data_IF_487166313777
#
_entry.id   IF_487166313777
#
_cell.length_a   1.000
_cell.length_b   1.000
_cell.length_c   1.000
_cell.angle_alpha   90.00
_cell.angle_beta   90.00
_cell.angle_gamma   90.00
#
_symmetry.space_group_name_H-M   'P 1'
#
loop_
_entity.id
_entity.type
_entity.pdbx_description
1 polymer ?
#
# COMPACT_ATOMS: atom_id res chain seq x y z
N UNK A 1 9.25 20.75 20.40
CA UNK A 1 8.18 19.72 20.69
C UNK A 1 7.16 19.45 19.54
N UNK A 2 7.34 19.97 18.21
CA UNK A 2 6.46 19.79 16.97
C UNK A 2 6.78 18.74 16.15
N UNK A 3 8.26 17.82 16.03
CA UNK A 3 8.19 16.85 15.14
C UNK A 3 7.47 15.63 14.97
N UNK A 4 7.07 15.16 16.16
CA UNK A 4 6.64 13.78 16.33
C UNK A 4 4.78 13.90 15.93
N UNK A 5 4.41 14.55 16.06
CA UNK A 5 2.73 15.25 15.67
C UNK A 5 2.82 15.08 13.85
N UNK A 6 3.59 15.45 13.52
CA UNK A 6 4.18 15.90 11.88
C UNK A 6 4.25 14.53 11.37
N UNK A 7 4.77 13.87 11.98
CA UNK A 7 5.57 12.46 11.97
C UNK A 7 4.53 11.40 11.61
N UNK A 8 3.47 11.42 12.62
CA UNK A 8 2.73 10.42 12.81
C UNK A 8 1.55 10.42 11.80
N UNK A 9 1.22 11.90 11.70
CA UNK A 9 0.23 12.11 10.55
C UNK A 9 0.50 11.99 9.05
N UNK A 10 1.64 12.13 8.72
CA UNK A 10 2.40 11.80 7.84
C UNK A 10 2.42 10.30 7.04
N UNK A 11 2.83 9.54 8.51
CA UNK A 11 2.48 8.02 8.52
C UNK A 11 0.88 7.86 8.01
N UNK A 12 0.28 8.09 9.18
CA UNK A 12 -1.31 7.67 9.10
C UNK A 12 -1.32 8.05 7.57
N UNK A 13 -1.52 9.33 6.63
CA UNK A 13 -1.61 9.99 5.42
C UNK A 13 -1.26 8.63 4.75
N UNK A 14 -0.19 8.21 4.66
CA UNK A 14 0.50 7.37 3.45
C UNK A 14 -0.05 5.96 3.79
N UNK A 15 -0.31 5.35 5.29
CA UNK A 15 -1.08 4.26 5.53
C UNK A 15 -2.25 4.31 4.56
N UNK A 16 -3.42 5.15 4.93
CA UNK A 16 -4.87 5.42 4.06
C UNK A 16 -4.35 5.27 2.84
N UNK A 17 -3.77 6.20 1.87
CA UNK A 17 -3.23 6.53 0.73
C UNK A 17 -2.92 5.18 0.29
N UNK A 18 -1.91 4.14 0.53
CA UNK A 18 -1.44 2.95 -0.03
C UNK A 18 -3.15 1.79 0.41
N UNK A 19 -3.70 2.11 1.29
CA UNK A 19 -4.83 1.27 1.77
C UNK A 19 -5.79 1.72 0.72
N UNK A 20 -6.06 2.83 -0.17
CA UNK A 20 -7.09 2.87 -0.60
C UNK A 20 -8.11 3.95 -0.26
N UNK A 21 -7.67 4.35 0.97
CA UNK A 21 -8.82 5.05 1.76
C UNK A 21 -8.82 6.47 1.12
N UNK A 22 -10.34 7.01 1.33
CA UNK A 22 -10.85 7.87 0.48
C UNK A 22 -10.11 8.99 1.89
N UNK A 23 -9.14 10.10 1.71
CA UNK A 23 -8.13 10.85 2.42
C UNK A 23 -8.20 12.19 2.52
N UNK A 24 -8.53 13.25 2.83
CA UNK A 24 -8.30 14.46 2.70
C UNK A 24 -7.22 15.14 3.57
N UNK A 25 -6.79 16.06 2.01
CA UNK A 25 -5.70 16.70 2.40
C UNK A 25 -5.94 18.01 2.95
N UNK A 26 -5.56 19.16 4.53
CA UNK A 26 -5.80 20.03 4.95
C UNK A 26 -4.12 20.83 4.56
N UNK A 27 -4.53 21.65 3.88
CA UNK A 27 -3.09 22.87 3.75
C UNK A 27 -3.43 24.42 4.49
N UNK A 28 -2.67 24.00 5.89
CA UNK A 28 -2.24 25.37 6.20
C UNK A 28 -1.11 26.26 5.91
N UNK A 29 -1.21 27.33 5.51
CA UNK A 29 -0.26 28.34 5.33
C UNK A 29 0.25 29.24 6.54
N UNK A 30 1.62 29.59 6.89
CA UNK A 30 1.72 30.03 7.79
C UNK A 30 2.36 31.93 7.36
N UNK A 31 2.06 33.07 8.26
CA UNK A 31 2.98 34.26 7.83
C UNK A 31 4.22 33.63 7.25
N UNK A 32 5.22 32.79 7.75
CA UNK A 32 6.70 32.88 6.52
C UNK A 32 6.31 32.08 5.63
N UNK A 33 5.45 31.83 5.14
CA UNK A 33 5.13 31.03 4.00
C UNK A 33 6.03 31.50 2.16
N UNK A 34 5.41 32.49 2.24
CA UNK A 34 6.24 33.68 1.38
C UNK A 34 6.82 34.88 1.88
N UNK A 35 8.46 34.53 2.25
CA UNK A 35 9.28 35.15 3.06
C UNK A 35 9.22 36.67 1.94
N UNK A 36 9.10 37.06 0.82
CA UNK A 36 9.46 38.02 0.19
C UNK A 36 8.04 39.04 0.49
N UNK A 37 6.89 38.40 0.60
CA UNK A 37 5.33 38.78 0.82
C UNK A 37 4.53 38.96 1.70
N UNK A 38 5.40 39.23 3.03
CA UNK A 38 4.76 38.68 4.85
C UNK A 38 3.39 39.39 4.59
N UNK A 39 3.03 40.35 4.19
CA UNK A 39 1.61 40.41 4.22
C UNK A 39 0.78 39.04 3.82
N UNK A 40 1.01 39.03 2.34
CA UNK A 40 0.40 37.79 1.63
C UNK A 40 0.25 36.58 2.47
N UNK A 41 1.72 36.54 2.78
CA UNK A 41 1.71 35.15 3.55
C UNK A 41 0.88 35.64 4.73
N UNK A 42 0.53 36.14 5.80
CA UNK A 42 -0.61 36.66 7.04
C UNK A 42 -1.70 36.24 6.35
N UNK A 43 -2.22 37.11 5.07
CA UNK A 43 -3.26 36.62 4.46
C UNK A 43 -3.81 35.67 4.11
N UNK A 44 -3.03 34.77 3.89
CA UNK A 44 -3.16 33.65 2.90
C UNK A 44 -3.31 32.28 4.57
N UNK A 45 -2.34 32.68 5.96
CA UNK A 45 -2.23 31.75 6.68
C UNK A 45 -3.94 32.03 7.47
N UNK A 46 -4.79 32.66 7.08
CA UNK A 46 -6.06 32.82 7.42
C UNK A 46 -7.29 31.76 7.18
N UNK A 47 -6.82 31.11 6.06
CA UNK A 47 -7.32 30.47 4.83
C UNK A 47 -6.91 29.16 5.24
N UNK A 48 -7.53 27.96 5.17
CA UNK A 48 -7.68 26.76 5.44
C UNK A 48 -8.33 25.73 3.62
N UNK A 49 -7.42 24.82 3.29
CA UNK A 49 -7.60 24.43 2.22
C UNK A 49 -7.69 22.95 2.17
N UNK A 50 -9.05 22.31 2.30
CA UNK A 50 -9.49 20.71 2.63
C UNK A 50 -9.43 20.42 0.92
N UNK A 51 -8.73 19.34 0.28
CA UNK A 51 -8.70 18.90 -0.79
C UNK A 51 -8.83 17.43 -0.64
N UNK A 52 -9.12 16.61 -1.45
CA UNK A 52 -9.37 15.22 -1.35
C UNK A 52 -7.95 15.21 -1.94
N UNK A 53 -7.24 14.21 -1.70
CA UNK A 53 -6.21 13.48 -1.72
C UNK A 53 -6.51 12.60 -2.98
N UNK A 54 -5.79 13.15 -4.34
CA UNK A 54 -6.09 12.20 -5.46
C UNK A 54 -6.08 10.57 -5.42
N UNK A 55 -6.77 10.44 -5.91
CA UNK A 55 -7.21 8.62 -6.01
C UNK A 55 -5.91 7.89 -6.76
N UNK A 56 -5.35 6.94 -5.75
CA UNK A 56 -4.90 5.84 -6.60
C UNK A 56 -5.32 5.78 -7.85
N UNK A 57 -4.21 6.30 -9.28
CA UNK A 57 -4.79 5.52 -11.03
C UNK A 57 -4.09 4.63 -11.04
N UNK A 58 -4.07 4.09 -11.51
CA UNK A 58 -3.38 2.38 -11.98
C UNK A 58 -2.81 3.10 -13.45
N UNK A 59 -1.55 2.80 -13.96
CA UNK A 59 -1.57 3.23 -15.79
C UNK A 59 -2.10 1.95 -16.28
N UNK A 60 -3.20 2.71 -17.04
CA UNK A 60 -4.08 1.02 -17.56
C UNK A 60 -5.33 1.21 -17.18
N UNK A 61 -5.56 1.86 -16.22
CA UNK A 61 -6.97 1.32 -15.28
C UNK A 61 -8.23 1.96 -16.11
N UNK A 62 -8.30 2.37 -17.58
CA UNK A 62 -9.09 2.45 -18.53
C UNK A 62 -10.57 1.92 -18.62
N UNK A 63 -10.63 0.70 -18.49
CA UNK A 63 -11.15 -0.75 -18.69
C UNK A 63 -11.79 -1.68 -17.68
N UNK A 64 -11.03 -1.21 -16.19
CA UNK A 64 -11.98 -2.49 -14.97
C UNK A 64 -13.09 -1.99 -14.53
N UNK A 65 -13.95 -1.78 -15.09
CA UNK A 65 -15.29 -1.92 -15.10
C UNK A 65 -15.63 -2.94 -13.89
N UNK A 66 -15.21 -3.84 -13.36
CA UNK A 66 -15.36 -5.35 -12.38
C UNK A 66 -14.47 -5.41 -11.00
N UNK A 67 -14.37 -4.23 -10.30
CA UNK A 67 -13.47 -3.85 -9.37
C UNK A 67 -15.05 -2.98 -8.89
N UNK A 68 -16.03 -3.82 -7.96
CA UNK A 68 -17.23 -3.07 -7.45
C UNK A 68 -16.84 -2.64 -6.38
N UNK A 69 -15.47 -1.75 -5.71
CA UNK A 69 -15.32 -1.07 -4.87
C UNK A 69 -14.64 -0.08 -5.39
N UNK A 70 -14.28 0.29 -6.83
CA UNK A 70 -13.47 0.87 -7.65
C UNK A 70 -12.55 1.55 -7.08
N UNK A 71 -11.88 1.00 -5.98
CA UNK A 71 -10.35 1.30 -5.01
C UNK A 71 -8.97 0.78 -6.20
N UNK A 72 -8.69 1.79 -6.44
CA UNK A 72 -6.65 1.26 -6.67
C UNK A 72 -5.88 0.83 -5.57
N UNK A 73 -5.76 -0.96 -5.77
CA UNK A 73 -4.85 -0.66 -4.45
C UNK A 73 -3.51 -0.74 -5.22
N UNK A 74 -2.44 -0.61 -3.88
CA UNK A 74 -1.33 -0.58 -4.23
C UNK A 74 -0.88 -1.97 -4.53
N UNK A 75 -0.92 -3.33 -4.20
CA UNK A 75 -0.64 -5.10 -4.37
C UNK A 75 -1.59 -4.73 -5.32
N UNK A 76 -1.80 -5.08 -6.61
CA UNK A 76 -2.47 -5.71 -7.53
C UNK A 76 -2.81 -7.01 -7.69
N UNK A 77 -1.90 -7.64 -8.11
CA UNK A 77 -1.95 -9.81 -7.89
C UNK A 77 -0.52 -9.71 -6.60
N UNK A 78 -1.29 -11.02 -6.31
CA UNK A 78 0.04 -12.34 -5.56
C UNK A 78 -0.25 -13.61 -6.45
N UNK A 79 0.90 -13.67 -6.83
CA UNK A 79 0.83 -14.85 -6.96
C UNK A 79 2.27 -15.52 -6.13
N UNK A 80 1.72 -17.28 -5.60
CA UNK A 80 1.99 -17.63 -4.47
C UNK A 80 3.14 -19.13 -5.69
N UNK A 81 4.48 -19.41 -5.11
CA UNK A 81 4.42 -20.51 -5.30
C UNK A 81 4.52 -21.49 -4.39
N UNK A 82 4.13 -22.44 -4.33
CA UNK A 82 3.86 -23.29 -3.33
C UNK A 82 4.64 -24.16 -2.82
N UNK A 83 6.19 -24.47 -4.02
CA UNK A 83 6.81 -25.72 -3.54
C UNK A 83 8.40 -24.86 -3.35
N UNK A 84 8.48 -23.26 -3.46
CA UNK A 84 9.82 -23.19 -2.71
C UNK A 84 8.85 -22.23 -1.41
N UNK A 85 7.55 -22.61 -0.70
CA UNK A 85 7.21 -21.42 0.11
C UNK A 85 6.97 -20.11 0.05
N UNK A 86 6.91 -19.36 -1.23
CA UNK A 86 7.44 -17.86 -1.55
C UNK A 86 6.41 -17.45 -2.16
N UNK A 87 6.14 -15.83 -2.24
CA UNK A 87 5.12 -14.85 -2.88
C UNK A 87 6.14 -14.33 -3.85
N UNK A 88 5.02 -13.45 -4.87
CA UNK A 88 5.86 -12.31 -5.82
C UNK A 88 4.67 -11.50 -5.87
N UNK A 89 4.50 -10.85 -5.71
CA UNK A 89 3.52 -8.92 -5.64
C UNK A 89 3.72 -8.14 -6.90
N UNK A 90 2.64 -7.95 -7.33
CA UNK A 90 2.71 -6.78 -8.07
C UNK A 90 2.16 -5.76 -7.38
N UNK A 91 3.18 -4.98 -7.43
CA UNK A 91 2.59 -3.40 -6.94
C UNK A 91 2.85 -2.49 -7.73
N UNK A 92 2.14 -0.90 -7.44
CA UNK A 92 1.37 -0.39 -7.95
C UNK A 92 1.86 0.84 -7.31
N UNK A 93 2.99 1.91 -7.62
CA UNK A 93 3.41 2.59 -7.28
C UNK A 93 2.58 4.22 -7.35
N UNK A 94 1.75 4.79 -6.43
CA UNK A 94 1.64 5.71 -6.74
C UNK A 94 2.45 6.88 -6.99
N UNK A 95 3.11 7.31 -6.86
CA UNK A 95 4.11 7.84 -6.72
C UNK A 95 4.72 8.43 -8.17
N UNK A 96 4.37 9.44 -8.86
CA UNK A 96 4.98 9.32 -10.29
C UNK A 96 6.58 9.92 -10.34
N UNK A 97 7.14 10.41 -9.61
CA UNK A 97 8.29 10.88 -9.27
C UNK A 97 9.79 10.06 -8.82
N UNK A 98 9.52 9.24 -7.33
CA UNK A 98 10.31 8.57 -6.71
C UNK A 98 9.85 7.32 -6.47
N UNK A 99 10.87 6.68 -6.01
CA UNK A 99 10.92 5.54 -5.64
C UNK A 99 10.59 5.16 -4.17
N UNK A 100 9.60 4.42 -4.12
CA UNK A 100 9.60 4.14 -2.28
C UNK A 100 10.09 2.80 -2.09
N UNK A 101 11.19 2.71 -1.17
CA UNK A 101 11.59 1.69 -0.67
C UNK A 101 11.26 1.23 0.73
N UNK A 102 10.71 -0.71 -0.07
CA UNK A 102 10.56 -1.19 1.45
C UNK A 102 11.60 -2.05 2.27
N UNK A 103 12.10 -1.21 3.71
CA UNK A 103 12.93 -1.97 3.93
C UNK A 103 12.50 -3.29 5.02
N UNK A 104 11.17 -3.28 5.04
CA UNK A 104 11.21 -4.27 6.29
C UNK A 104 9.51 -4.44 5.79
N UNK A 105 8.94 -6.37 5.66
CA UNK A 105 7.50 -6.46 5.42
C UNK A 105 7.09 -7.58 6.77
N UNK A 106 6.17 -6.81 7.35
CA UNK A 106 5.20 -7.54 8.47
C UNK A 106 4.05 -8.00 8.09
N UNK A 107 3.41 -9.46 7.12
CA UNK A 107 2.45 -9.20 6.45
C UNK A 107 1.44 -10.66 7.13
N UNK A 108 0.13 -10.62 7.20
CA UNK A 108 -0.76 -11.69 6.91
C UNK A 108 -1.47 -11.73 5.73
N UNK A 109 -1.94 -12.87 5.00
CA UNK A 109 -2.74 -12.92 3.93
C UNK A 109 -3.81 -13.43 4.78
N UNK A 110 -5.07 -13.32 4.78
CA UNK A 110 -6.80 -13.21 4.81
C UNK A 110 -7.46 -14.14 3.22
N UNK A 111 -8.07 -15.33 3.83
CA UNK A 111 -8.80 -15.44 2.98
C UNK A 111 -10.19 -15.17 3.60
N UNK A 112 -11.20 -14.51 2.75
CA UNK A 112 -12.55 -14.54 3.28
C UNK A 112 -12.62 -13.71 4.45
N UNK A 113 -11.76 -12.76 4.45
CA UNK A 113 -11.85 -11.44 5.38
C UNK A 113 -11.41 -11.74 6.79
N UNK A 114 -11.24 -13.16 7.24
CA UNK A 114 -11.19 -13.53 8.54
C UNK A 114 -10.46 -14.60 8.98
N UNK A 115 -9.96 -15.56 7.92
CA UNK A 115 -9.28 -16.79 8.29
C UNK A 115 -7.62 -16.14 7.23
N UNK A 116 -7.03 -16.52 8.36
CA UNK A 116 -5.07 -16.18 7.84
C UNK A 116 -4.71 -18.07 7.06
N UNK A 117 -4.18 -17.79 5.87
CA UNK A 117 -3.45 -18.52 5.61
C UNK A 117 -2.20 -18.62 5.29
N UNK A 118 -1.73 -17.30 5.65
CA UNK A 118 -0.56 -17.20 5.12
C UNK A 118 0.36 -16.06 6.09
N UNK A 119 1.59 -16.05 6.03
CA UNK A 119 2.41 -15.29 7.07
C UNK A 119 4.05 -14.63 6.10
N UNK A 120 4.23 -13.37 6.35
CA UNK A 120 5.08 -13.21 5.51
C UNK A 120 6.07 -12.07 6.41
N UNK A 121 7.21 -12.43 6.83
CA UNK A 121 8.43 -11.57 7.32
C UNK A 121 9.75 -11.73 6.11
N UNK A 122 9.86 -10.53 6.22
CA UNK A 122 10.80 -10.24 5.40
C UNK A 122 11.61 -8.80 5.73
N UNK A 123 12.90 -8.75 6.09
CA UNK A 123 13.41 -7.57 6.57
C UNK A 123 14.75 -7.55 5.46
N UNK A 124 14.73 -7.22 4.12
CA UNK A 124 15.88 -7.40 3.23
C UNK A 124 14.91 -5.69 2.29
N UNK A 125 15.68 -4.89 1.98
CA UNK A 125 14.71 -3.67 1.57
C UNK A 125 14.73 -4.28 -0.17
N UNK A 126 13.86 -3.79 -0.88
CA UNK A 126 13.32 -3.37 -2.13
C UNK A 126 12.62 -2.23 -2.19
N UNK A 127 12.60 -1.93 -3.34
CA UNK A 127 12.56 -0.78 -4.62
C UNK A 127 10.96 -1.13 -4.93
N UNK A 128 9.61 -0.22 -4.99
CA UNK A 128 9.26 0.04 -6.32
C UNK A 128 9.50 1.03 -6.68
N UNK A 129 9.38 1.34 -7.99
CA UNK A 129 9.18 2.35 -8.39
C UNK A 129 8.39 3.04 -9.12
N UNK A 130 8.27 4.26 -9.54
CA UNK A 130 7.11 4.55 -10.10
C UNK A 130 6.22 3.46 -10.94
N UNK A 131 5.03 3.36 -10.79
CA UNK A 131 4.10 2.82 -11.63
C UNK A 131 4.12 1.16 -11.57
N UNK A 132 4.14 0.13 -12.60
CA UNK A 132 3.81 -1.25 -12.00
C UNK A 132 5.38 -2.39 -11.72
N UNK A 133 5.21 -2.73 -10.44
CA UNK A 133 6.65 -3.68 -10.12
C UNK A 133 6.46 -4.56 -9.44
N UNK A 134 7.22 -5.59 -9.66
CA UNK A 134 7.55 -6.79 -8.89
C UNK A 134 8.24 -6.91 -7.96
N UNK A 135 7.81 -7.54 -6.69
CA UNK A 135 8.47 -7.89 -5.83
C UNK A 135 9.64 -8.83 -6.12
N UNK A 136 10.62 -9.11 -5.30
CA UNK A 136 11.58 -10.42 -5.09
C UNK A 136 10.73 -11.35 -4.52
N UNK A 137 10.82 -12.86 -3.91
CA UNK A 137 10.67 -13.65 -3.74
C UNK A 137 10.43 -13.33 -1.91
N UNK A 138 9.45 -13.06 -1.95
CA UNK A 138 9.10 -13.43 -0.24
C UNK A 138 8.93 -14.58 0.36
N UNK A 139 9.21 -14.88 1.61
CA UNK A 139 9.30 -16.53 2.36
C UNK A 139 7.69 -16.19 2.89
N UNK A 140 6.71 -17.08 2.24
CA UNK A 140 5.69 -17.53 2.96
C UNK A 140 5.51 -18.28 3.80
N UNK A 141 5.25 -18.47 5.12
CA UNK A 141 5.09 -19.51 6.21
C UNK A 141 3.18 -20.28 5.89
N UNK A 142 2.77 -21.11 5.61
CA UNK A 142 1.89 -21.35 5.36
C UNK A 142 1.02 -21.69 6.88
N UNK A 143 -0.51 -21.14 6.72
CA UNK A 143 -1.21 -21.79 7.83
C UNK A 143 -1.88 -23.12 7.53
N UNK A 144 -1.06 -24.06 7.40
CA UNK A 144 -1.60 -25.68 6.89
C UNK A 144 -2.64 -26.04 7.48
N UNK A 145 -3.23 -25.31 8.40
CA UNK A 145 -4.85 -25.96 8.79
C UNK A 145 -5.68 -25.19 8.50
N UNK A 146 -5.36 -24.32 7.71
CA UNK A 146 -6.15 -23.65 6.57
C UNK A 146 -6.77 -23.75 5.41
N UNK A 147 -4.99 -24.19 4.85
CA UNK A 147 -5.35 -23.87 3.42
C UNK A 147 -5.54 -25.64 3.20
N UNK A 148 -6.87 -25.95 3.05
CA UNK A 148 -7.82 -26.85 2.39
C UNK A 148 -7.96 -26.96 1.00
N UNK A 149 -7.73 -28.64 0.67
CA UNK A 149 -7.83 -28.79 -0.99
C UNK A 149 -8.37 -28.32 -1.61
N UNK A 150 -9.55 -27.62 -1.36
CA UNK A 150 -10.53 -26.93 -2.19
C UNK A 150 -9.78 -25.50 -2.29
N UNK A 151 -9.40 -24.94 -1.46
CA UNK A 151 -9.03 -23.52 -1.96
C UNK A 151 -7.73 -23.51 -2.56
N UNK A 152 -6.76 -24.38 -2.18
CA UNK A 152 -5.47 -24.96 -3.59
C UNK A 152 -5.96 -24.21 -5.10
N UNK A 153 -7.41 -25.74 -5.15
CA UNK A 153 -8.23 -25.48 -6.32
C UNK A 153 -8.64 -24.10 -6.96
N UNK A 154 -9.07 -23.14 -6.02
CA UNK A 154 -9.68 -22.57 -6.23
C UNK A 154 -8.23 -21.09 -7.16
N UNK A 155 -7.42 -21.05 -6.18
CA UNK A 155 -6.50 -20.06 -6.14
C UNK A 155 -5.47 -21.25 -7.56
N UNK A 156 -5.68 -21.96 -7.89
CA UNK A 156 -5.46 -22.82 -9.07
C UNK A 156 -5.55 -21.99 -10.23
N UNK A 157 -7.26 -21.89 -10.15
CA UNK A 157 -8.18 -21.85 -11.01
C UNK A 157 -7.89 -19.83 -11.59
N UNK A 158 -7.25 -19.56 -10.64
CA UNK A 158 -6.71 -17.98 -10.92
C UNK A 158 -7.81 -17.02 -10.27
N UNK A 159 -8.93 -17.70 -9.41
CA UNK A 159 -9.85 -17.11 -9.24
C UNK A 159 -10.25 -16.93 -7.74
N UNK A 160 -9.22 -16.84 -6.63
CA UNK A 160 -8.75 -16.68 -5.13
C UNK A 160 -8.36 -15.45 -5.13
N UNK A 161 -9.71 -15.00 -4.16
CA UNK A 161 -9.43 -13.31 -3.58
C UNK A 161 -8.99 -12.93 -2.26
N UNK A 162 -7.88 -12.59 -2.14
CA UNK A 162 -7.45 -12.49 -0.73
C UNK A 162 -6.97 -11.18 -0.22
N UNK A 163 -7.38 -10.75 1.03
CA UNK A 163 -7.11 -9.58 1.89
C UNK A 163 -5.54 -9.43 2.40
N UNK A 164 -4.86 -8.96 2.54
CA UNK A 164 -3.47 -8.50 3.16
C UNK A 164 -3.91 -7.56 4.23
N UNK A 165 -3.18 -7.94 5.83
CA UNK A 165 -3.02 -7.01 6.23
C UNK A 165 -1.65 -6.99 6.90
N UNK A 166 -0.79 -5.47 6.93
CA UNK A 166 0.94 -5.50 6.90
C UNK A 166 1.35 -4.71 7.54
N UNK A 167 2.13 -4.47 8.81
CA UNK A 167 2.97 -3.32 8.89
C UNK A 167 4.35 -3.41 7.93
N UNK A 168 4.36 -2.07 7.59
CA UNK A 168 5.67 -2.05 6.64
C UNK A 168 6.77 -0.38 6.97
N UNK A 169 8.13 -1.23 6.70
CA UNK A 169 8.73 -0.40 6.70
C UNK A 169 9.13 0.33 5.57
N UNK A 170 8.98 1.58 5.09
CA UNK A 170 8.80 2.39 4.01
C UNK A 170 10.35 3.67 4.48
N UNK A 171 10.59 3.67 3.00
CA UNK A 171 11.50 4.95 3.00
C UNK A 171 11.46 5.61 1.60
N UNK A 172 11.07 6.96 1.97
CA UNK A 172 11.31 8.21 0.24
C UNK A 172 12.15 9.27 0.98
N UNK A 173 13.04 9.09 0.05
CA UNK A 173 14.51 10.16 -0.06
C UNK A 173 14.94 9.82 1.69
N UNK A 174 14.85 11.28 2.24
CA UNK A 174 15.00 11.36 3.72
C UNK A 174 14.39 10.77 4.81
N UNK A 175 13.15 10.85 4.28
CA UNK A 175 11.58 10.31 5.33
C UNK A 175 11.99 8.41 5.05
N UNK A 176 11.51 7.80 6.34
CA UNK A 176 11.67 6.74 7.05
C UNK A 176 10.50 6.79 7.74
N UNK A 177 9.90 6.01 7.66
CA UNK A 177 8.73 5.42 8.78
C UNK A 177 8.00 3.57 8.63
N UNK A 178 7.21 3.54 9.68
CA UNK A 178 6.61 2.15 9.59
C UNK A 178 5.23 2.54 9.21
N UNK A 179 4.56 1.98 8.31
CA UNK A 179 3.48 2.21 8.13
C UNK A 179 1.96 1.18 8.17
N UNK A 180 0.80 1.47 8.11
CA UNK A 180 0.46 -0.39 8.01
C UNK A 180 -0.13 0.20 6.31
N UNK A 181 -0.42 -0.89 6.26
CA UNK A 181 -1.46 -1.12 5.12
C UNK A 181 -2.55 -2.44 5.42
N UNK A 182 -4.01 -2.37 4.72
CA UNK A 182 -4.59 -3.19 4.22
C UNK A 182 -5.14 -3.07 2.91
N UNK A 183 -5.14 -4.39 2.56
CA UNK A 183 -6.05 -4.56 0.82
C UNK A 183 -6.47 -5.16 1.05
N UNK A 184 -7.63 -5.14 0.28
CA UNK A 184 -8.72 -6.28 0.04
C UNK A 184 -8.45 -6.54 -1.21
N UNK A 185 -9.63 -7.78 -1.69
CA UNK A 185 -9.62 -7.99 -2.97
C UNK A 185 -8.68 -8.56 -3.77
N UNK A 186 -7.03 -8.74 -3.19
CA UNK A 186 -6.52 -8.91 -4.10
C UNK A 186 -6.15 -10.28 -4.43
N UNK A 187 -6.10 -9.89 -6.56
CA UNK A 187 -6.28 -11.26 -7.11
C UNK A 187 -4.67 -12.49 -6.41
N UNK A 188 -5.47 -13.36 -6.33
CA UNK A 188 -4.27 -14.42 -6.06
C UNK A 188 -4.32 -15.93 -7.29
N UNK A 189 -3.11 -15.77 -7.58
CA UNK A 189 -2.77 -16.95 -8.34
C UNK A 189 -1.36 -17.99 -7.63
N UNK A 190 -1.80 -19.09 -8.15
CA UNK A 190 -0.96 -20.40 -7.47
C UNK A 190 0.02 -20.76 -8.67
N UNK A 191 1.27 -21.03 -8.88
CA UNK A 191 2.41 -21.88 -9.43
C UNK A 191 2.90 -22.48 -8.58
N UNK A 192 3.05 -24.10 -9.27
CA UNK A 192 3.93 -25.49 -8.69
C UNK A 192 5.23 -25.25 -9.05
#
# INVERSE_FOLDING_TARGET
>A
MGGDKGLRRGRDLLSEYLSGYNTTVTIRTHAGTIPSLPLLGKALSRFNFTLPAPRLRLPGDDKDEDDEDGQAHFIRDATFHVLSSTATFTLVSPLLHNTLFIDRVNATALYNHTEPIGRIEYDLPFAAPPGASQTPRLPVEWSMDSVGYGKLREALGGRMKLDARAVVGVRLGRWSETVWYVGRGIGAGVRL
#
